data_IF_355814862577
#
_entry.id   IF_355814862577
#
_cell.length_a   1.000
_cell.length_b   1.000
_cell.length_c   1.000
_cell.angle_alpha   90.00
_cell.angle_beta   90.00
_cell.angle_gamma   90.00
#
_symmetry.space_group_name_H-M   'P 1'
#
loop_
_entity.id
_entity.type
_entity.pdbx_description
1 polymer ?
#
# COMPACT_ATOMS: atom_id res chain seq x y z
N UNK A 1 8.69 -32.98 20.79
CA UNK A 1 7.33 -33.44 20.01
C UNK A 1 6.83 -32.18 18.83
N UNK A 2 6.87 -32.39 17.34
CA UNK A 2 6.22 -31.28 17.11
C UNK A 2 5.11 -31.42 16.88
N UNK A 3 4.46 -30.24 17.36
CA UNK A 3 3.07 -29.97 17.13
C UNK A 3 2.58 -29.62 15.82
N UNK A 4 1.88 -30.46 15.01
CA UNK A 4 1.65 -30.74 13.91
C UNK A 4 0.37 -29.31 13.89
N UNK A 5 0.74 -28.39 13.54
CA UNK A 5 -0.56 -27.65 13.00
C UNK A 5 -1.78 -27.97 12.76
N UNK A 6 -2.94 -28.60 13.48
CA UNK A 6 -4.37 -29.11 12.46
C UNK A 6 -5.06 -28.57 11.30
N UNK A 7 -5.11 -26.92 11.37
CA UNK A 7 -5.32 -26.06 11.30
C UNK A 7 -4.57 -24.76 10.00
N UNK A 8 -4.44 -24.32 9.40
CA UNK A 8 -3.69 -23.40 8.87
C UNK A 8 -4.41 -21.89 9.09
N UNK A 9 -3.77 -21.06 9.78
CA UNK A 9 -3.74 -19.51 9.79
C UNK A 9 -5.00 -19.30 8.68
N UNK A 10 -5.87 -18.34 9.21
CA UNK A 10 -6.95 -18.07 8.43
C UNK A 10 -6.57 -16.29 7.80
N UNK A 11 -5.60 -15.98 8.64
CA UNK A 11 -4.88 -14.45 8.19
C UNK A 11 -4.13 -14.91 6.69
N UNK A 12 -2.77 -15.95 6.74
CA UNK A 12 -2.09 -16.37 5.86
C UNK A 12 -2.80 -17.07 4.41
N UNK A 13 -4.62 -17.85 5.04
CA UNK A 13 -5.07 -18.38 4.31
C UNK A 13 -6.00 -17.02 2.98
N UNK A 14 -6.12 -15.92 4.19
CA UNK A 14 -6.49 -15.28 3.20
C UNK A 14 -5.91 -14.12 2.39
N UNK A 15 -4.19 -14.18 3.10
CA UNK A 15 -3.22 -13.72 1.91
C UNK A 15 -3.21 -14.52 0.74
N UNK A 16 -3.04 -15.86 0.82
CA UNK A 16 -3.27 -16.57 -0.03
C UNK A 16 -4.66 -16.50 -1.62
N UNK A 17 -5.65 -16.49 -0.71
CA UNK A 17 -6.56 -15.46 -2.05
C UNK A 17 -6.35 -14.31 -2.15
N UNK A 18 -6.16 -13.19 -1.58
CA UNK A 18 -5.37 -12.03 -2.28
C UNK A 18 -4.11 -12.21 -3.36
N UNK A 19 -3.49 -13.22 -2.83
CA UNK A 19 -2.60 -13.86 -4.04
C UNK A 19 -2.72 -14.24 -5.71
N UNK A 20 -4.42 -14.73 -5.11
CA UNK A 20 -5.23 -15.35 -6.74
C UNK A 20 -5.81 -13.89 -7.42
N UNK A 21 -5.91 -12.98 -6.67
CA UNK A 21 -6.72 -11.77 -7.35
C UNK A 21 -5.18 -11.15 -7.98
N UNK A 22 -3.79 -11.31 -7.44
CA UNK A 22 -2.41 -10.67 -8.09
C UNK A 22 -2.28 -12.03 -9.01
N UNK A 23 -2.80 -13.06 -8.99
CA UNK A 23 -2.57 -13.99 -10.59
C UNK A 23 -3.34 -13.55 -11.74
N UNK A 24 -4.38 -13.16 -11.22
CA UNK A 24 -5.43 -12.15 -12.37
C UNK A 24 -4.90 -11.22 -13.14
N UNK A 25 -4.23 -10.08 -12.62
CA UNK A 25 -3.42 -9.10 -12.81
C UNK A 25 -1.98 -9.49 -14.05
N UNK A 26 -1.40 -10.76 -13.46
CA UNK A 26 -0.56 -11.64 -14.11
C UNK A 26 -0.78 -12.24 -15.40
N UNK A 27 -1.99 -12.70 -15.38
CA UNK A 27 -2.53 -13.57 -16.35
C UNK A 27 -2.53 -12.60 -17.91
N UNK A 28 -1.58 -13.26 -18.80
CA UNK A 28 -1.99 -12.48 -20.01
C UNK A 28 -2.57 -12.59 -21.25
N UNK A 29 -3.63 -13.73 -20.74
CA UNK A 29 -5.26 -13.88 -21.48
C UNK A 29 -6.40 -12.86 -20.84
N UNK A 30 -5.94 -11.76 -19.75
CA UNK A 30 -6.79 -10.98 -19.25
C UNK A 30 -6.51 -9.48 -20.01
N UNK A 31 -7.38 -8.54 -20.24
CA UNK A 31 -6.80 -7.71 -21.11
C UNK A 31 -6.04 -6.54 -20.26
N UNK A 32 -5.09 -5.92 -21.24
CA UNK A 32 -3.92 -5.26 -20.40
C UNK A 32 -4.56 -4.01 -19.06
N UNK A 33 -5.65 -3.40 -19.22
CA UNK A 33 -6.86 -2.62 -19.05
C UNK A 33 -7.25 -3.43 -17.57
N UNK A 34 -8.02 -5.06 -17.75
CA UNK A 34 -8.67 -5.37 -16.56
C UNK A 34 -7.52 -5.69 -15.60
N UNK A 35 -6.00 -6.07 -16.58
CA UNK A 35 -4.47 -6.54 -15.24
C UNK A 35 -4.32 -5.33 -14.49
N UNK A 36 -4.21 -4.00 -14.92
CA UNK A 36 -4.21 -2.86 -13.84
C UNK A 36 -5.49 -3.06 -13.19
N UNK A 37 -6.75 -2.88 -13.22
CA UNK A 37 -7.47 -2.93 -12.21
C UNK A 37 -7.61 -4.15 -10.86
N UNK A 38 -7.48 -5.32 -11.09
CA UNK A 38 -7.00 -6.55 -10.63
C UNK A 38 -5.40 -5.91 -9.65
N UNK A 39 -4.57 -5.27 -10.31
CA UNK A 39 -3.66 -4.09 -9.17
C UNK A 39 -4.20 -3.74 -8.03
N UNK A 40 -5.58 -2.97 -8.57
CA UNK A 40 -6.27 -1.83 -8.04
C UNK A 40 -7.15 -2.61 -6.90
N UNK A 41 -7.47 -3.92 -7.19
CA UNK A 41 -8.19 -4.25 -6.32
C UNK A 41 -7.64 -5.21 -5.19
N UNK A 42 -6.47 -5.85 -5.65
CA UNK A 42 -5.41 -6.78 -4.89
C UNK A 42 -4.95 -5.23 -3.75
N UNK A 43 -4.84 -4.31 -4.35
CA UNK A 43 -4.23 -3.16 -3.17
C UNK A 43 -4.65 -2.71 -2.02
N UNK A 44 -6.73 -2.41 -2.49
CA UNK A 44 -7.29 -2.66 -1.63
C UNK A 44 -7.83 -3.25 -0.70
N UNK A 45 -7.50 -4.12 -1.45
CA UNK A 45 -7.90 -5.46 -0.24
C UNK A 45 -6.94 -5.85 1.01
N UNK A 46 -5.67 -5.28 0.29
CA UNK A 46 -4.79 -5.39 1.29
C UNK A 46 -4.67 -4.29 2.17
N UNK A 47 -5.07 -2.98 1.67
CA UNK A 47 -5.11 -2.47 2.61
C UNK A 47 -6.69 -2.09 3.75
N UNK A 48 -7.54 -3.12 3.57
CA UNK A 48 -8.77 -3.33 4.71
C UNK A 48 -7.87 -4.82 5.10
N UNK A 49 -7.42 -6.21 4.33
CA UNK A 49 -6.59 -6.74 5.63
C UNK A 49 -6.09 -6.06 6.56
N UNK A 50 -4.70 -5.30 6.21
CA UNK A 50 -4.21 -4.55 7.67
C UNK A 50 -5.39 -3.80 8.39
N UNK A 51 -6.45 -2.85 7.98
CA UNK A 51 -6.97 -1.90 8.62
C UNK A 51 -8.08 -2.95 9.53
N UNK A 52 -8.28 -4.04 9.24
CA UNK A 52 -9.64 -5.05 9.99
C UNK A 52 -8.44 -6.06 10.46
N UNK A 53 -7.50 -7.63 9.83
CA UNK A 53 -7.65 -8.49 10.33
C UNK A 53 -6.28 -8.24 10.70
N UNK A 54 -4.98 -7.27 10.70
CA UNK A 54 -3.87 -7.07 11.17
C UNK A 54 -3.89 -6.09 12.73
N UNK A 55 -5.13 -5.39 12.86
CA UNK A 55 -5.57 -4.61 13.96
C UNK A 55 -6.22 -6.05 14.99
N UNK A 56 -6.91 -6.98 13.99
CA UNK A 56 -7.55 -8.03 15.33
C UNK A 56 -6.38 -8.87 16.01
N UNK A 57 -5.34 -9.47 15.22
CA UNK A 57 -4.29 -9.87 15.61
C UNK A 57 -3.60 -9.14 16.72
N UNK A 58 -3.00 -7.63 16.27
CA UNK A 58 -2.47 -7.20 17.55
C UNK A 58 -3.21 -7.25 18.70
N UNK A 59 -4.99 -6.61 18.54
CA UNK A 59 -5.46 -6.74 19.87
C UNK A 59 -5.68 -8.17 20.58
N UNK A 60 -5.40 -8.88 19.83
CA UNK A 60 -5.61 -10.34 20.80
C UNK A 60 -4.22 -10.58 21.04
N UNK A 61 -3.08 -10.02 20.73
CA UNK A 61 -1.76 -10.55 21.65
C UNK A 61 -1.81 -9.52 22.67
N UNK A 62 -2.54 -8.31 22.66
CA UNK A 62 -2.63 -7.43 23.84
C UNK A 62 -3.28 -8.38 24.91
N UNK A 63 -4.79 -8.49 24.19
CA UNK A 63 -5.22 -9.46 25.66
C UNK A 63 -5.28 -10.42 25.95
N UNK A 64 -3.82 -11.54 25.50
CA UNK A 64 -3.59 -12.63 25.77
C UNK A 64 -2.37 -12.48 26.83
N UNK A 65 -1.84 -11.20 26.44
CA UNK A 65 -0.73 -10.57 27.44
C UNK A 65 -0.96 -10.39 28.78
N UNK A 66 -2.36 -9.11 28.45
CA UNK A 66 -3.10 -8.90 29.83
C UNK A 66 -3.73 -9.90 30.89
N UNK A 67 -4.00 -11.09 30.06
CA UNK A 67 -4.51 -12.21 31.01
C UNK A 67 -3.56 -12.90 31.41
N UNK A 68 -2.21 -12.51 31.13
CA UNK A 68 -1.03 -13.85 31.90
C UNK A 68 -1.03 -14.85 30.62
N UNK A 69 -1.01 -14.96 29.63
CA UNK A 69 -1.16 -16.10 28.53
C UNK A 69 -0.07 -15.99 27.81
N UNK A 70 1.16 -15.58 28.07
CA UNK A 70 2.12 -15.13 27.12
C UNK A 70 2.46 -16.48 25.86
N UNK A 71 2.37 -17.22 26.08
CA UNK A 71 2.19 -18.57 25.44
C UNK A 71 1.39 -17.97 24.37
N UNK A 72 0.03 -18.23 24.61
CA UNK A 72 -1.40 -17.35 23.44
C UNK A 72 -0.48 -16.27 22.84
N UNK A 73 -0.10 -14.87 23.01
CA UNK A 73 0.60 -13.69 23.02
C UNK A 73 1.75 -14.21 21.79
N UNK A 74 2.66 -14.74 22.29
CA UNK A 74 3.78 -15.44 21.76
C UNK A 74 3.26 -15.99 20.29
N UNK A 75 2.71 -17.05 20.38
CA UNK A 75 1.97 -17.79 19.19
C UNK A 75 1.25 -16.58 17.90
N UNK A 76 0.57 -15.53 18.60
CA UNK A 76 -0.10 -14.79 17.54
C UNK A 76 1.00 -13.24 17.29
N UNK A 77 2.28 -13.55 17.80
CA UNK A 77 3.26 -12.31 17.55
C UNK A 77 3.97 -13.23 16.66
N UNK A 78 4.28 -14.64 16.38
CA UNK A 78 4.90 -15.08 14.89
C UNK A 78 4.03 -15.30 14.22
N UNK A 79 2.57 -15.66 14.27
CA UNK A 79 1.45 -15.67 13.13
C UNK A 79 2.06 -13.98 12.57
N UNK A 80 1.82 -12.47 13.31
CA UNK A 80 2.52 -11.24 12.72
C UNK A 80 3.25 -11.44 11.79
N UNK A 81 4.62 -12.15 12.05
CA UNK A 81 5.66 -12.49 11.26
C UNK A 81 5.54 -13.30 9.81
N UNK A 82 4.59 -13.97 10.29
CA UNK A 82 4.97 -14.68 9.58
C UNK A 82 3.66 -14.18 7.92
N UNK A 83 2.62 -12.96 8.48
CA UNK A 83 1.88 -12.08 8.02
C UNK A 83 2.68 -11.11 6.91
N UNK A 84 3.69 -10.31 7.86
CA UNK A 84 4.84 -9.60 7.43
C UNK A 84 5.87 -10.27 5.91
N UNK A 85 6.04 -11.51 6.52
CA UNK A 85 6.82 -11.77 5.30
C UNK A 85 6.39 -12.23 4.07
N UNK A 86 5.35 -12.99 4.26
CA UNK A 86 4.39 -13.25 3.05
C UNK A 86 3.77 -11.53 2.63
N UNK A 87 3.61 -10.42 2.94
CA UNK A 87 3.03 -9.66 2.68
C UNK A 87 4.58 -9.27 1.83
N UNK A 88 5.48 -8.94 2.24
CA UNK A 88 6.84 -8.74 1.13
C UNK A 88 7.30 -9.25 0.20
N UNK A 89 7.00 -10.90 0.28
CA UNK A 89 6.94 -11.84 -1.01
C UNK A 89 6.14 -11.34 -1.93
N UNK A 90 4.65 -10.66 -1.57
CA UNK A 90 3.54 -10.57 -2.50
C UNK A 90 4.02 -9.28 -3.22
N UNK A 91 4.48 -8.43 -2.71
CA UNK A 91 4.87 -7.31 -2.72
C UNK A 91 5.68 -7.16 -4.30
N UNK A 92 6.78 -7.90 -3.85
CA UNK A 92 7.98 -8.19 -4.75
C UNK A 92 7.12 -8.63 -6.02
N UNK A 93 6.26 -9.42 -5.69
CA UNK A 93 5.56 -10.36 -6.77
C UNK A 93 4.93 -8.90 -7.15
N UNK A 94 4.40 -7.76 -7.06
CA UNK A 94 2.71 -6.77 -7.45
C UNK A 94 3.83 -6.19 -8.14
N UNK A 95 5.41 -5.54 -7.60
CA UNK A 95 6.20 -4.95 -8.68
C UNK A 95 6.56 -4.90 -9.48
N UNK A 96 6.77 -6.48 -10.17
CA UNK A 96 7.22 -7.49 -10.99
C UNK A 96 6.50 -7.42 -12.06
N UNK A 97 4.85 -7.67 -11.67
CA UNK A 97 3.84 -7.84 -12.77
C UNK A 97 2.92 -6.22 -12.95
N UNK A 98 3.30 -5.78 -12.42
CA UNK A 98 3.02 -3.99 -12.57
C UNK A 98 3.88 -3.37 -13.55
N UNK A 99 5.19 -3.69 -13.52
CA UNK A 99 6.13 -3.61 -14.89
C UNK A 99 5.79 -4.44 -15.45
N UNK A 100 5.28 -4.72 -15.66
CA UNK A 100 4.86 -5.89 -17.09
C UNK A 100 3.95 -5.55 -17.27
N UNK A 101 2.61 -5.08 -16.84
CA UNK A 101 1.23 -4.59 -17.42
C UNK A 101 1.66 -3.28 -17.57
N UNK A 102 2.23 -2.11 -17.24
CA UNK A 102 2.69 -1.31 -17.98
C UNK A 102 3.56 -1.03 -18.89
N UNK A 103 4.38 -1.80 -19.15
CA UNK A 103 5.10 -2.67 -20.34
C UNK A 103 3.49 -2.71 -21.41
N UNK A 104 2.97 -3.67 -21.20
CA UNK A 104 1.65 -4.23 -22.02
C UNK A 104 0.93 -3.18 -22.20
N UNK A 105 0.75 -1.99 -21.30
CA UNK A 105 -0.02 -1.02 -22.08
C UNK A 105 1.11 -0.29 -23.14
N UNK A 106 2.13 0.41 -23.13
CA UNK A 106 2.62 0.59 -23.88
C UNK A 106 2.77 0.45 -25.45
N UNK A 107 2.21 -0.60 -25.88
CA UNK A 107 2.33 -1.81 -26.67
C UNK A 107 0.57 -1.14 -27.40
N UNK A 108 -0.25 -0.42 -26.35
CA UNK A 108 -1.31 0.07 -27.05
C UNK A 108 -1.58 1.33 -26.93
N UNK A 109 0.13 1.69 -26.90
CA UNK A 109 0.32 3.14 -26.76
C UNK A 109 -0.29 3.92 -26.00
N UNK A 110 -0.57 3.82 -24.70
CA UNK A 110 -1.43 3.79 -23.39
C UNK A 110 0.01 4.00 -22.41
N UNK A 111 0.90 5.40 -22.31
CA UNK A 111 2.29 5.89 -21.45
C UNK A 111 1.47 6.12 -20.07
N UNK A 112 2.54 5.60 -18.58
CA UNK A 112 2.33 6.34 -17.65
C UNK A 112 3.80 6.73 -18.02
N UNK A 113 3.80 7.99 -17.43
CA UNK A 113 5.07 8.77 -17.56
C UNK A 113 5.15 9.74 -16.21
N UNK A 114 6.57 9.27 -15.77
CA UNK A 114 6.90 10.54 -14.78
C UNK A 114 7.32 11.70 -15.54
N UNK A 115 7.22 12.39 -14.11
CA UNK A 115 8.41 13.61 -14.74
C UNK A 115 9.29 14.33 -15.62
N UNK A 116 10.11 13.42 -15.57
CA UNK A 116 10.92 13.33 -16.26
C UNK A 116 11.26 13.25 -17.78
N UNK A 117 9.94 12.56 -18.20
CA UNK A 117 9.94 12.07 -19.58
C UNK A 117 9.05 12.64 -20.15
N UNK A 118 8.28 13.95 -19.92
CA UNK A 118 7.00 15.21 -20.65
C UNK A 118 8.01 15.72 -21.17
N UNK A 119 7.89 16.05 -22.38
CA UNK A 119 8.35 17.51 -23.25
C UNK A 119 7.67 18.48 -22.85
N UNK A 120 8.38 19.74 -23.43
CA UNK A 120 8.25 21.04 -23.07
C UNK A 120 6.72 21.23 -23.22
N UNK A 121 5.84 20.77 -23.92
CA UNK A 121 4.54 21.33 -24.30
C UNK A 121 3.19 20.46 -23.07
N UNK A 122 3.73 19.20 -23.10
CA UNK A 122 3.44 18.43 -21.86
C UNK A 122 3.87 19.29 -20.41
N UNK A 123 4.78 19.25 -20.34
CA UNK A 123 5.23 19.98 -18.86
C UNK A 123 4.39 21.82 -18.60
N UNK A 124 4.56 22.20 -19.78
CA UNK A 124 3.71 23.48 -19.21
C UNK A 124 1.83 22.99 -19.11
N UNK A 125 1.38 22.30 -20.18
CA UNK A 125 0.07 21.78 -19.75
C UNK A 125 0.20 21.26 -18.33
N UNK A 126 0.88 20.43 -17.83
CA UNK A 126 0.79 20.12 -16.54
C UNK A 126 0.65 21.33 -15.38
N UNK A 127 1.97 22.17 -15.69
CA UNK A 127 2.04 23.73 -14.43
C UNK A 127 0.58 24.28 -14.78
N UNK A 128 -0.16 24.74 -16.08
CA UNK A 128 -1.09 25.39 -16.41
C UNK A 128 -2.51 24.53 -15.81
N UNK A 129 -2.58 23.23 -15.88
CA UNK A 129 -3.39 22.08 -14.89
C UNK A 129 -3.44 22.20 -13.38
N UNK A 130 -1.88 22.31 -13.02
CA UNK A 130 -2.32 22.38 -11.80
C UNK A 130 -2.59 23.74 -10.88
N UNK A 131 -2.12 24.73 -11.47
CA UNK A 131 -2.53 26.43 -10.84
C UNK A 131 -3.88 26.40 -11.21
N UNK A 132 -4.31 26.10 -12.64
CA UNK A 132 -6.14 26.60 -12.56
C UNK A 132 -6.81 25.45 -11.99
N UNK A 133 -6.86 24.21 -12.23
CA UNK A 133 -7.61 23.10 -11.33
C UNK A 133 -7.05 22.43 -10.23
N UNK A 134 -5.79 22.00 -9.83
CA UNK A 134 -5.50 21.73 -8.58
C UNK A 134 -4.91 22.13 -7.44
N UNK A 135 -4.21 23.18 -7.91
CA UNK A 135 -3.98 24.22 -6.47
C UNK A 135 -4.72 24.55 -5.47
N UNK A 136 -6.02 25.21 -5.74
CA UNK A 136 -7.24 25.67 -5.37
C UNK A 136 -7.75 24.10 -4.02
N UNK A 137 -7.33 22.99 -4.45
CA UNK A 137 -7.44 22.12 -3.40
C UNK A 137 -6.34 21.63 -2.61
N UNK A 138 -5.41 22.07 -3.16
CA UNK A 138 -4.09 21.74 -1.91
C UNK A 138 -4.25 22.76 -1.03
N UNK A 139 -4.26 22.52 0.28
CA UNK A 139 -3.83 22.80 1.30
C UNK A 139 -2.66 23.03 2.51
N UNK A 140 -1.78 23.15 2.31
CA UNK A 140 -0.46 23.08 3.01
C UNK A 140 -0.66 22.38 4.80
N UNK A 141 0.22 22.07 5.10
CA UNK A 141 -0.23 22.16 6.60
C UNK A 141 1.38 22.39 6.68
N UNK A 142 1.18 23.15 7.25
CA UNK A 142 2.70 23.86 8.22
C UNK A 142 2.75 22.94 9.89
N UNK A 143 4.08 22.22 9.75
CA UNK A 143 4.19 21.69 11.01
C UNK A 143 5.10 22.36 11.46
N UNK A 144 5.15 22.64 13.16
CA UNK A 144 5.23 23.46 14.62
C UNK A 144 4.94 22.57 15.70
N UNK A 145 5.95 23.43 16.90
CA UNK A 145 5.58 22.77 17.87
C UNK A 145 3.94 22.61 18.16
N UNK A 146 3.36 23.55 17.90
CA UNK A 146 2.27 23.77 17.86
C UNK A 146 0.88 22.70 17.02
N UNK A 147 1.15 22.45 16.41
CA UNK A 147 0.57 21.91 15.05
C UNK A 147 0.28 20.12 15.88
N UNK A 148 -0.96 19.76 16.02
CA UNK A 148 -1.76 18.80 16.62
C UNK A 148 -1.93 18.15 14.94
N UNK A 149 -0.90 17.56 14.66
CA UNK A 149 -1.12 16.42 13.13
C UNK A 149 -2.43 15.25 13.41
N UNK A 150 -2.60 14.85 14.66
CA UNK A 150 -3.63 13.73 14.69
C UNK A 150 -4.67 14.35 14.29
N UNK A 151 -5.25 15.66 14.36
CA UNK A 151 -7.21 16.46 14.48
C UNK A 151 -6.66 16.65 13.16
N UNK A 152 -5.48 16.94 12.34
CA UNK A 152 -5.51 17.29 10.91
C UNK A 152 -5.04 16.45 9.71
N UNK A 153 -4.39 15.13 10.16
CA UNK A 153 -4.48 14.07 9.01
C UNK A 153 -5.71 12.74 9.54
N UNK A 154 -6.25 12.20 8.12
CA UNK A 154 -7.13 11.12 7.62
C UNK A 154 -6.12 10.45 7.77
N UNK A 155 -6.56 9.26 8.21
CA UNK A 155 -5.94 7.45 8.18
C UNK A 155 -6.12 7.11 6.53
N UNK A 156 -6.64 7.22 5.91
CA UNK A 156 -6.89 6.77 4.41
C UNK A 156 -6.85 7.95 3.62
N UNK A 157 -5.77 9.10 3.27
CA UNK A 157 -5.92 10.15 2.58
C UNK A 157 -3.63 10.21 2.08
N UNK A 158 -3.28 10.73 1.13
CA UNK A 158 -2.32 10.68 0.83
C UNK A 158 -1.89 11.46 1.24
N UNK A 159 -0.82 11.66 1.93
CA UNK A 159 0.36 13.17 1.78
C UNK A 159 1.44 13.52 1.24
N UNK A 160 1.55 14.82 0.64
CA UNK A 160 2.87 14.52 0.25
C UNK A 160 4.21 15.59 1.61
N UNK A 161 5.20 14.61 2.27
CA UNK A 161 5.71 15.19 3.25
C UNK A 161 7.00 16.25 2.35
N UNK A 162 6.89 17.94 2.71
CA UNK A 162 7.57 18.63 1.66
C UNK A 162 8.58 19.47 3.07
N UNK A 163 10.33 18.67 2.84
CA UNK A 163 11.22 19.40 3.50
C UNK A 163 11.35 21.00 3.20
N UNK A 164 11.46 22.03 3.98
CA UNK A 164 11.50 23.64 3.17
C UNK A 164 12.94 23.63 4.09
N UNK A 165 13.95 23.74 2.97
CA UNK A 165 15.22 24.00 3.48
C UNK A 165 15.69 25.64 3.58
N UNK A 166 16.21 26.54 4.18
CA UNK A 166 16.06 28.08 4.29
C UNK A 166 17.95 27.96 4.33
N UNK A 167 18.32 28.46 2.93
CA UNK A 167 19.86 28.75 3.24
C UNK A 167 20.38 29.35 4.29
N UNK A 168 20.94 29.50 5.25
CA UNK A 168 21.41 30.00 5.90
C UNK A 168 21.45 30.20 7.37
N UNK A 169 20.69 29.39 7.90
CA UNK A 169 19.85 28.83 9.28
C UNK A 169 20.36 27.75 9.92
N UNK A 170 21.31 27.22 10.10
CA UNK A 170 21.72 26.25 11.45
C UNK A 170 21.22 26.23 12.92
#
# INVERSE_FOLDING_TARGET
MESTDLYYPKELSWLAFNERVLQEAADKNNPAVERIRFLGIYSNNLDEFFRVRVADVKRQIVIAHNAGNDEEAEHQRRLLVQIQRKVVELSKKFDTIHKEVVKTLARYNIYILPKHQLDEYQREWVRNYFINKVLRHIAPILIDKKTDLLSRLNGTAVYLYVALRREGKN
#
